data_IF_696873295826
#
_entry.id   IF_696873295826
#
_cell.length_a   1.000
_cell.length_b   1.000
_cell.length_c   1.000
_cell.angle_alpha   90.00
_cell.angle_beta   90.00
_cell.angle_gamma   90.00
#
_symmetry.space_group_name_H-M   'P 1'
#
loop_
_entity.id
_entity.type
_entity.pdbx_description
1 polymer ?
#
# COMPACT_ATOMS: atom_id res chain seq x y z
N UNK A 1 10.08 -10.08 -5.68
CA UNK A 1 9.40 -9.07 -4.80
C UNK A 1 8.94 -10.24 -4.14
N UNK A 2 9.36 -9.71 -2.79
CA UNK A 2 8.96 -10.67 -1.20
C UNK A 2 8.13 -9.59 -0.18
N UNK A 3 7.03 -9.73 0.51
CA UNK A 3 6.74 -8.75 1.31
C UNK A 3 6.03 -9.86 2.55
N UNK A 4 6.38 -9.37 3.66
CA UNK A 4 6.34 -9.81 4.82
C UNK A 4 5.32 -9.32 5.64
N UNK A 5 4.61 -9.41 6.13
CA UNK A 5 3.40 -9.00 6.62
C UNK A 5 3.12 -9.64 8.09
N UNK A 6 3.18 -8.92 9.24
CA UNK A 6 3.56 -9.23 10.65
C UNK A 6 2.50 -8.75 11.26
N UNK A 7 1.38 -9.27 11.88
CA UNK A 7 0.38 -9.00 12.42
C UNK A 7 -0.23 -9.81 13.62
N UNK A 8 -0.84 -9.43 14.56
CA UNK A 8 -1.70 -10.20 15.33
C UNK A 8 -3.28 -10.74 14.97
N UNK A 9 -3.68 -10.07 13.71
CA UNK A 9 -5.03 -10.92 13.39
C UNK A 9 -5.04 -10.99 11.48
N UNK A 10 -3.84 -12.32 11.52
CA UNK A 10 -4.26 -12.34 9.91
C UNK A 10 -5.23 -12.74 9.14
N UNK A 11 -6.22 -13.00 9.13
CA UNK A 11 -7.55 -13.51 8.67
C UNK A 11 -7.83 -12.30 8.27
N UNK A 12 -7.70 -11.01 8.73
CA UNK A 12 -7.71 -9.52 8.05
C UNK A 12 -7.44 -9.50 6.52
N UNK A 13 -6.10 -10.04 6.33
CA UNK A 13 -5.45 -10.17 5.17
C UNK A 13 -5.67 -10.77 4.31
N UNK A 14 -6.30 -12.16 4.36
CA UNK A 14 -6.53 -12.94 3.69
C UNK A 14 -7.18 -13.35 2.59
N UNK A 15 -8.26 -12.24 2.57
CA UNK A 15 -9.00 -12.13 1.26
C UNK A 15 -8.24 -11.06 0.30
N UNK A 16 -8.06 -9.77 0.65
CA UNK A 16 -7.30 -8.52 0.07
C UNK A 16 -6.19 -9.06 -0.69
N UNK A 17 -5.17 -9.75 -0.31
CA UNK A 17 -4.12 -10.33 -0.74
C UNK A 17 -4.37 -11.81 -1.70
N UNK A 18 -5.39 -11.80 -1.58
CA UNK A 18 -5.26 -13.69 -2.16
C UNK A 18 -6.42 -13.62 -3.25
N UNK A 19 -6.95 -12.47 -3.89
CA UNK A 19 -7.91 -11.85 -4.61
C UNK A 19 -7.47 -11.41 -5.90
N UNK A 20 -7.97 -11.14 -7.45
CA UNK A 20 -7.98 -10.12 -8.64
C UNK A 20 -6.12 -10.23 -9.20
N UNK A 21 -6.00 -9.02 -8.89
CA UNK A 21 -4.47 -8.88 -9.79
C UNK A 21 -3.37 -8.97 -8.54
N UNK A 22 -3.53 -9.14 -7.26
CA UNK A 22 -2.89 -9.58 -6.12
C UNK A 22 -2.52 -11.13 -6.26
N UNK A 23 -3.51 -11.91 -6.27
CA UNK A 23 -3.66 -13.16 -6.73
C UNK A 23 -2.77 -13.77 -7.99
N UNK A 24 -3.01 -12.97 -8.89
CA UNK A 24 -2.65 -13.40 -10.23
C UNK A 24 -1.19 -13.43 -10.05
N UNK A 25 -0.60 -11.97 -9.75
CA UNK A 25 0.97 -11.56 -9.87
C UNK A 25 1.76 -12.33 -9.22
N UNK A 26 1.33 -13.35 -8.11
CA UNK A 26 1.66 -14.62 -6.89
C UNK A 26 1.85 -15.68 -7.73
N UNK A 27 0.32 -15.62 -8.50
CA UNK A 27 0.61 -17.44 -9.15
C UNK A 27 1.14 -17.12 -10.63
N UNK A 28 2.35 -15.80 -10.70
CA UNK A 28 3.07 -15.75 -11.90
C UNK A 28 4.44 -15.62 -11.25
N UNK A 29 4.63 -15.74 -10.01
CA UNK A 29 5.70 -15.65 -9.45
C UNK A 29 6.91 -14.14 -9.62
N UNK A 30 5.61 -13.03 -9.87
CA UNK A 30 6.11 -11.92 -9.77
C UNK A 30 6.24 -11.50 -8.00
N UNK A 31 5.69 -11.64 -7.76
CA UNK A 31 5.68 -11.02 -5.75
C UNK A 31 5.20 -12.58 -5.17
N UNK A 32 5.70 -12.88 -3.98
CA UNK A 32 5.66 -13.92 -3.06
C UNK A 32 5.14 -12.85 -1.90
N UNK A 33 3.89 -13.19 -1.12
CA UNK A 33 3.38 -12.50 -0.09
C UNK A 33 3.30 -13.21 1.10
N UNK A 34 4.02 -13.06 2.54
CA UNK A 34 3.66 -14.03 3.36
C UNK A 34 3.08 -13.60 4.40
N UNK A 35 2.11 -14.01 5.26
CA UNK A 35 1.47 -13.20 6.53
C UNK A 35 2.04 -13.84 7.92
N UNK A 36 2.81 -13.45 8.51
CA UNK A 36 3.52 -13.85 9.89
C UNK A 36 2.47 -13.66 11.10
N UNK A 37 1.84 -14.21 11.77
CA UNK A 37 1.18 -14.00 13.09
C UNK A 37 2.21 -14.13 13.92
N UNK A 38 2.47 -13.18 14.58
CA UNK A 38 3.33 -12.89 15.94
C UNK A 38 3.01 -13.60 17.07
N UNK A 39 1.59 -13.96 17.36
CA UNK A 39 1.45 -15.01 18.31
C UNK A 39 2.17 -16.10 17.84
N UNK A 40 2.92 -16.28 16.86
CA UNK A 40 3.65 -18.01 16.72
C UNK A 40 5.06 -17.69 17.31
N UNK A 41 5.49 -16.21 17.30
CA UNK A 41 6.69 -15.90 18.57
C UNK A 41 6.50 -15.33 19.71
N UNK A 42 5.59 -16.02 20.44
CA UNK A 42 5.66 -15.76 21.61
C UNK A 42 5.77 -17.18 22.43
N UNK A 43 6.68 -17.45 23.79
CA UNK A 43 6.98 -18.36 24.49
C UNK A 43 5.89 -18.89 25.97
N UNK A 44 4.74 -18.01 25.56
CA UNK A 44 4.00 -18.16 26.87
C UNK A 44 3.18 -19.35 26.31
N UNK A 45 1.89 -19.77 27.19
CA UNK A 45 1.37 -20.87 26.99
C UNK A 45 0.00 -20.36 26.22
N UNK A 46 -0.21 -18.72 26.86
CA UNK A 46 -1.32 -18.01 25.95
C UNK A 46 -1.36 -17.29 24.94
N UNK A 47 -0.03 -17.20 24.18
CA UNK A 47 0.41 -16.50 23.35
C UNK A 47 0.26 -15.17 23.50
N UNK A 48 0.59 -14.44 24.38
CA UNK A 48 0.36 -13.09 24.69
C UNK A 48 1.23 -12.14 24.30
N UNK A 49 0.72 -10.94 22.97
CA UNK A 49 1.22 -10.39 22.36
C UNK A 49 1.09 -8.92 22.40
N UNK A 50 0.23 -8.53 23.72
CA UNK A 50 0.05 -7.05 24.12
C UNK A 50 0.68 -7.15 26.17
N UNK A 51 0.76 -6.04 26.44
CA UNK A 51 0.67 -5.94 28.05
C UNK A 51 0.52 -4.31 28.21
N UNK A 52 0.32 -4.06 29.51
CA UNK A 52 -0.04 -2.46 30.27
C UNK A 52 0.98 -1.82 29.33
N UNK A 53 1.17 -0.35 29.71
CA UNK A 53 1.94 0.64 29.13
C UNK A 53 2.77 0.58 30.11
N UNK A 54 4.10 0.46 30.36
CA UNK A 54 4.59 1.61 31.69
C UNK A 54 3.99 2.85 31.95
N UNK A 55 4.16 3.34 33.24
CA UNK A 55 3.24 5.19 33.28
C UNK A 55 1.82 4.77 33.54
N UNK A 56 0.94 4.38 33.41
CA UNK A 56 -0.04 3.75 34.03
C UNK A 56 -1.07 4.49 33.17
N UNK A 57 -0.64 4.38 31.90
CA UNK A 57 -1.87 5.32 30.78
C UNK A 57 -3.10 4.02 30.67
N UNK A 58 -4.17 4.16 30.23
CA UNK A 58 -5.25 3.07 29.51
C UNK A 58 -4.86 2.59 28.71
N UNK A 59 -5.09 1.20 28.30
CA UNK A 59 -5.00 0.82 27.36
C UNK A 59 -3.47 -0.44 27.03
N UNK A 60 -3.56 -0.95 26.02
CA UNK A 60 -2.57 -1.96 25.89
C UNK A 60 -1.47 -2.03 24.68
N UNK A 61 -0.70 -2.07 24.92
CA UNK A 61 0.80 -1.95 24.00
C UNK A 61 1.31 -3.27 23.53
N UNK A 62 1.71 -3.41 22.10
CA UNK A 62 1.84 -4.78 22.03
C UNK A 62 3.50 -4.89 22.21
N UNK A 63 3.93 -6.15 23.15
CA UNK A 63 5.13 -6.56 23.63
C UNK A 63 6.21 -6.38 22.58
N UNK A 64 7.55 -6.08 22.73
CA UNK A 64 8.44 -5.99 22.37
C UNK A 64 9.43 -7.93 21.68
N UNK A 65 9.16 -8.34 23.05
CA UNK A 65 9.69 -10.28 22.59
C UNK A 65 9.59 -10.62 21.52
N UNK A 66 7.50 -10.70 21.16
CA UNK A 66 7.33 -11.63 20.26
C UNK A 66 7.22 -10.87 18.62
N UNK A 67 7.25 -9.74 18.62
CA UNK A 67 7.82 -8.93 17.37
C UNK A 67 9.38 -8.82 17.08
N UNK A 68 10.18 -8.64 18.10
CA UNK A 68 11.60 -9.24 18.02
C UNK A 68 12.00 -10.41 17.18
N UNK A 69 11.61 -11.10 18.28
CA UNK A 69 11.62 -12.41 17.27
C UNK A 69 11.24 -12.93 15.87
N UNK A 70 10.05 -12.40 15.49
CA UNK A 70 9.73 -12.23 14.27
C UNK A 70 10.47 -11.96 12.95
N UNK A 71 10.98 -10.35 13.63
CA UNK A 71 12.19 -9.60 12.73
C UNK A 71 13.15 -10.53 12.19
N UNK A 72 13.68 -10.77 14.04
CA UNK A 72 14.60 -11.22 13.47
C UNK A 72 15.06 -13.17 12.80
N UNK A 73 13.68 -13.67 12.98
CA UNK A 73 13.56 -15.19 12.31
C UNK A 73 13.71 -14.81 11.05
N UNK A 74 13.36 -13.57 10.64
CA UNK A 74 12.87 -13.28 8.86
C UNK A 74 14.46 -12.71 8.64
N UNK A 75 15.27 -11.82 9.18
CA UNK A 75 16.30 -10.88 8.83
C UNK A 75 17.16 -12.29 9.43
N UNK A 76 17.16 -13.31 9.46
CA UNK A 76 18.58 -14.65 9.30
C UNK A 76 17.95 -15.46 8.14
N UNK A 77 16.72 -15.42 7.24
CA UNK A 77 16.70 -16.13 6.27
C UNK A 77 16.90 -15.03 4.90
N UNK A 78 17.15 -14.03 5.28
CA UNK A 78 17.05 -12.86 4.41
C UNK A 78 17.88 -11.38 4.88
N UNK A 79 18.38 -10.46 3.93
CA UNK A 79 18.23 -9.01 3.70
C UNK A 79 17.04 -8.57 3.52
N UNK A 80 16.57 -7.56 4.25
CA UNK A 80 15.42 -6.82 3.64
C UNK A 80 16.11 -5.33 3.67
N UNK A 81 15.33 -4.63 2.73
CA UNK A 81 15.50 -3.12 2.20
C UNK A 81 14.47 -2.02 3.08
N UNK A 82 13.70 -2.80 3.39
CA UNK A 82 12.63 -1.78 4.55
C UNK A 82 12.38 -2.30 5.44
N UNK A 83 12.21 -2.58 6.70
CA UNK A 83 10.94 -2.52 7.80
C UNK A 83 10.16 -1.32 7.84
N UNK A 84 8.68 -1.44 7.77
CA UNK A 84 7.83 -0.34 7.33
C UNK A 84 7.15 -0.79 8.80
N UNK A 85 6.21 0.57 9.23
CA UNK A 85 5.51 0.55 10.52
C UNK A 85 4.25 0.95 9.88
N UNK A 86 3.23 0.61 10.01
CA UNK A 86 1.27 0.79 9.63
C UNK A 86 1.40 1.79 11.12
N UNK A 87 1.43 3.09 11.00
CA UNK A 87 1.36 3.92 12.10
C UNK A 87 0.65 5.72 11.82
N UNK A 88 -0.12 5.60 12.45
CA UNK A 88 -0.75 7.00 12.47
C UNK A 88 0.24 8.26 12.16
N UNK A 89 0.97 8.49 12.73
CA UNK A 89 2.21 9.36 12.94
C UNK A 89 2.82 9.05 12.30
N UNK A 90 3.16 7.99 11.28
CA UNK A 90 4.09 8.11 9.98
C UNK A 90 4.61 9.14 8.86
N UNK A 91 4.66 9.26 8.11
CA UNK A 91 4.57 9.76 6.53
C UNK A 91 3.43 9.67 5.82
N UNK A 92 3.25 10.74 5.27
CA UNK A 92 1.90 10.24 4.20
C UNK A 92 2.24 9.66 3.27
N UNK A 93 1.32 8.54 3.14
CA UNK A 93 1.82 7.19 1.85
C UNK A 93 0.97 8.26 0.34
N UNK A 94 1.83 7.84 -0.50
CA UNK A 94 1.73 8.74 -1.63
C UNK A 94 2.36 7.56 -3.14
N UNK A 95 1.58 7.94 -4.27
CA UNK A 95 2.06 7.51 -5.54
C UNK A 95 3.84 6.92 -5.76
N UNK A 96 4.29 8.55 -5.14
CA UNK A 96 6.18 8.26 -5.45
C UNK A 96 6.43 7.26 -4.39
N UNK A 97 6.10 7.29 -3.04
CA UNK A 97 6.71 6.04 -2.27
C UNK A 97 6.45 4.50 -3.04
N UNK A 98 5.35 4.88 -3.20
CA UNK A 98 4.91 3.70 -4.21
C UNK A 98 5.39 3.03 -5.01
N UNK A 99 6.09 3.79 -5.50
CA UNK A 99 7.17 3.46 -6.85
C UNK A 99 8.12 3.19 -6.59
N UNK A 100 8.97 3.76 -5.61
CA UNK A 100 9.79 3.69 -4.75
C UNK A 100 9.68 2.27 -4.15
N UNK A 101 8.95 2.23 -3.73
CA UNK A 101 9.00 0.77 -2.61
C UNK A 101 8.63 -0.33 -3.62
N UNK A 102 8.13 -0.05 -5.09
CA UNK A 102 7.61 -1.21 -6.55
C UNK A 102 9.38 -1.40 -6.64
N UNK A 103 10.60 -1.09 -6.40
CA UNK A 103 11.58 -1.44 -6.90
C UNK A 103 12.57 -2.05 -6.04
N UNK A 104 11.69 -2.26 -4.90
CA UNK A 104 12.40 -2.79 -3.64
C UNK A 104 12.35 -4.31 -3.93
N UNK A 105 13.41 -5.32 -3.36
CA UNK A 105 13.78 -6.88 -3.47
C UNK A 105 12.71 -7.60 -2.30
N UNK A 106 12.98 -6.74 -0.83
CA UNK A 106 12.13 -7.47 0.37
C UNK A 106 11.87 -6.30 1.09
N UNK A 107 10.67 -6.54 1.34
CA UNK A 107 10.06 -5.63 2.36
C UNK A 107 9.47 -6.29 3.27
N UNK A 108 9.38 -5.92 5.09
CA UNK A 108 8.84 -6.26 6.16
C UNK A 108 7.76 -4.89 6.54
N UNK A 109 6.45 -5.55 6.59
CA UNK A 109 5.32 -4.56 7.19
C UNK A 109 4.89 -4.71 8.12
N UNK A 110 4.69 -4.09 9.51
CA UNK A 110 4.57 -4.39 10.72
C UNK A 110 3.38 -3.79 10.89
N UNK A 111 2.31 -4.10 11.33
CA UNK A 111 1.10 -4.20 11.48
C UNK A 111 0.45 -3.42 12.97
N UNK A 112 0.79 -2.01 13.30
CA UNK A 112 0.24 -2.01 14.62
C UNK A 112 -1.39 -2.44 15.39
N UNK A 113 -1.43 -2.82 16.61
CA UNK A 113 -3.06 -2.92 17.12
C UNK A 113 -2.59 -1.98 18.42
N UNK A 114 -3.75 -2.17 19.20
CA UNK A 114 -3.61 -1.28 20.07
C UNK A 114 -3.94 0.10 20.26
N UNK A 115 -2.43 0.77 21.38
CA UNK A 115 -2.06 1.72 21.61
C UNK A 115 -0.77 1.88 20.94
N UNK A 116 -0.09 0.82 19.89
CA UNK A 116 0.68 0.90 19.22
C UNK A 116 1.93 -0.51 19.76
N UNK A 117 3.02 -0.13 19.38
CA UNK A 117 4.13 -1.17 19.50
C UNK A 117 5.21 -0.76 20.85
N UNK A 118 5.68 -1.39 21.65
CA UNK A 118 6.82 -0.91 21.80
C UNK A 118 7.86 -0.09 21.48
N UNK A 119 8.11 0.97 21.83
CA UNK A 119 8.52 2.07 21.12
C UNK A 119 10.50 1.39 20.56
N UNK A 120 10.92 1.03 21.57
CA UNK A 120 12.39 0.23 21.83
C UNK A 120 12.18 -0.63 19.87
N UNK A 121 11.19 -1.47 19.40
CA UNK A 121 11.28 -1.52 17.95
C UNK A 121 11.22 -0.41 17.28
N UNK A 122 10.23 0.29 17.06
CA UNK A 122 10.20 1.70 16.21
C UNK A 122 11.68 2.34 16.39
N UNK A 123 12.36 2.19 17.69
CA UNK A 123 14.00 2.84 17.67
C UNK A 123 14.63 2.23 16.76
N UNK A 124 14.78 0.39 17.16
CA UNK A 124 16.12 0.12 16.13
C UNK A 124 15.70 -1.06 15.25
N UNK A 125 14.12 -1.21 14.85
CA UNK A 125 13.94 -2.16 13.39
C UNK A 125 13.83 -1.48 12.25
N UNK A 126 12.64 -0.21 12.77
CA UNK A 126 11.83 0.09 12.02
C UNK A 126 12.78 1.14 10.59
N UNK A 127 12.90 1.34 9.70
CA UNK A 127 13.30 2.41 8.64
C UNK A 127 12.40 3.61 8.47
N UNK A 128 10.94 3.15 7.97
CA UNK A 128 10.05 3.94 7.72
C UNK A 128 8.75 3.30 8.41
N UNK A 129 7.88 4.40 8.78
CA UNK A 129 6.57 4.53 9.11
C UNK A 129 6.27 5.07 8.67
N UNK A 130 4.87 4.90 8.08
CA UNK A 130 3.80 4.97 6.96
C UNK A 130 2.26 4.95 7.40
N UNK A 131 1.80 6.62 7.07
CA UNK A 131 0.47 6.23 7.31
C UNK A 131 -0.47 6.49 5.91
N UNK A 132 -2.02 6.19 5.72
CA UNK A 132 -2.32 6.44 4.59
C UNK A 132 -3.52 7.53 4.77
N UNK A 133 -3.14 7.70 6.07
CA UNK A 133 -3.97 9.75 6.06
C UNK A 133 -4.22 10.11 7.50
N UNK A 134 -4.71 11.31 8.20
CA UNK A 134 -4.56 11.71 8.97
C UNK A 134 -5.60 11.09 9.91
N UNK A 135 -6.17 10.26 10.29
CA UNK A 135 -7.09 9.58 10.91
C UNK A 135 -7.11 7.71 11.58
N UNK A 136 -7.44 7.73 12.59
CA UNK A 136 -6.98 6.26 13.38
C UNK A 136 -7.72 5.10 12.85
N UNK A 137 -7.03 3.91 12.97
CA UNK A 137 -8.01 2.83 12.51
C UNK A 137 -7.74 1.95 13.69
N UNK A 138 -8.46 0.75 13.93
CA UNK A 138 -8.35 -0.48 14.34
C UNK A 138 -7.14 -1.33 14.70
N UNK A 139 -6.50 -1.08 13.78
CA UNK A 139 -5.00 -1.48 13.10
C UNK A 139 -4.53 -1.47 12.06
N UNK A 140 -3.08 -1.91 11.94
CA UNK A 140 -2.38 -1.81 10.86
C UNK A 140 -2.92 -2.38 9.32
N UNK A 141 -3.48 -3.47 9.33
CA UNK A 141 -3.74 -4.78 8.43
C UNK A 141 -4.29 -3.81 7.20
N UNK A 142 -5.32 -3.25 7.18
CA UNK A 142 -6.00 -2.27 6.05
C UNK A 142 -4.93 -1.21 5.46
N UNK A 143 -3.99 -0.49 6.48
CA UNK A 143 -2.97 -0.08 5.79
C UNK A 143 -2.03 -0.63 5.28
N UNK A 144 -1.40 -1.81 5.53
CA UNK A 144 -0.34 -2.70 4.75
C UNK A 144 -1.27 -3.01 3.84
N UNK A 145 -2.34 -3.83 3.61
CA UNK A 145 -3.02 -4.10 2.26
C UNK A 145 -3.23 -3.15 1.22
N UNK A 146 -2.85 -1.66 1.78
CA UNK A 146 -3.61 -0.94 0.52
C UNK A 146 -2.17 -0.71 -0.05
N UNK A 147 -1.02 -0.43 1.03
CA UNK A 147 0.67 -0.35 0.43
C UNK A 147 1.08 -1.70 -0.28
N UNK A 148 0.26 -2.64 -0.15
CA UNK A 148 1.03 -3.91 -0.58
C UNK A 148 0.18 -4.10 -2.05
N UNK A 149 -1.14 -3.54 -2.31
CA UNK A 149 -1.57 -3.30 -3.51
C UNK A 149 -1.19 -1.87 -4.12
N UNK A 150 -0.83 -1.48 -3.76
CA UNK A 150 -0.16 -0.17 -4.72
C UNK A 150 1.34 -0.48 -5.05
N UNK A 151 2.10 -1.23 -4.78
CA UNK A 151 3.32 -1.80 -4.95
C UNK A 151 2.88 -2.85 -5.91
N UNK A 152 2.35 -4.06 -5.86
CA UNK A 152 2.51 -5.21 -6.59
C UNK A 152 1.76 -4.74 -7.79
N UNK A 153 1.04 -3.77 -8.14
CA UNK A 153 0.17 -3.55 -9.31
C UNK A 153 1.71 -2.54 -10.38
N UNK A 154 2.50 -2.00 -9.45
CA UNK A 154 3.82 -1.65 -10.36
C UNK A 154 4.64 -2.48 -10.69
N UNK A 155 4.41 -3.45 -10.38
CA UNK A 155 5.85 -4.56 -10.67
C UNK A 155 5.31 -4.87 -12.31
N UNK A 156 6.36 -5.14 -12.58
CA UNK A 156 5.75 -4.92 -14.39
C UNK A 156 5.29 -6.63 -14.67
N UNK A 157 4.28 -6.62 -15.46
CA UNK A 157 3.68 -7.99 -15.65
C UNK A 157 2.30 -7.99 -14.65
N UNK A 158 2.29 -7.45 -13.62
CA UNK A 158 1.30 -7.36 -12.75
C UNK A 158 0.02 -7.24 -13.20
N UNK A 159 0.11 -6.10 -13.96
CA UNK A 159 -1.15 -5.60 -14.88
C UNK A 159 -0.98 -6.14 -16.17
N UNK A 160 -2.17 -6.52 -16.90
CA UNK A 160 -2.05 -6.91 -18.52
C UNK A 160 -1.65 -6.11 -19.20
N UNK A 161 -1.57 -4.24 -19.48
CA UNK A 161 -1.51 -3.44 -19.75
C UNK A 161 -0.04 -2.64 -18.98
N UNK A 162 0.98 -2.78 -18.91
CA UNK A 162 1.76 -1.93 -18.33
C UNK A 162 1.57 -0.22 -19.15
N UNK A 163 0.75 0.34 -20.40
CA UNK A 163 0.78 1.44 -20.34
C UNK A 163 -0.45 1.88 -19.84
N UNK A 164 -1.36 1.11 -19.00
CA UNK A 164 -2.64 1.21 -17.91
C UNK A 164 -1.62 2.23 -16.77
N UNK A 165 -1.03 1.69 -16.16
CA UNK A 165 -0.28 1.61 -15.10
C UNK A 165 0.65 3.09 -15.46
N UNK A 166 1.01 3.59 -16.05
CA UNK A 166 1.73 4.94 -16.96
C UNK A 166 0.46 6.05 -16.79
N UNK A 167 -0.80 5.69 -17.38
CA UNK A 167 -1.41 6.70 -17.67
C UNK A 167 -2.28 6.65 -16.11
N UNK A 168 -2.21 6.55 -15.23
CA UNK A 168 -2.79 6.86 -14.15
C UNK A 168 -2.84 7.71 -13.64
N UNK A 169 -3.73 8.67 -12.56
CA UNK A 169 -3.20 9.33 -11.57
C UNK A 169 -2.17 9.73 -10.81
N UNK A 170 -1.76 10.49 -10.60
CA UNK A 170 -0.37 10.82 -9.89
C UNK A 170 1.23 10.43 -10.46
N UNK A 171 1.03 9.62 -11.60
CA UNK A 171 2.38 9.78 -12.18
C UNK A 171 2.90 10.66 -11.99
N UNK A 172 2.29 11.82 -13.04
CA UNK A 172 3.29 13.06 -13.50
C UNK A 172 2.66 14.05 -12.92
N UNK A 173 2.51 14.01 -11.89
CA UNK A 173 1.71 15.04 -10.93
C UNK A 173 0.31 15.20 -11.22
N UNK A 174 -0.28 14.32 -12.20
CA UNK A 174 -2.07 14.60 -12.76
C UNK A 174 -2.93 13.93 -12.21
N UNK A 175 -3.86 14.57 -12.23
CA UNK A 175 -4.96 13.55 -12.31
C UNK A 175 -5.45 12.89 -13.60
N UNK A 176 -5.55 11.36 -13.85
CA UNK A 176 -5.85 11.12 -15.30
C UNK A 176 -7.41 11.67 -15.65
N UNK A 177 -7.24 11.75 -17.13
CA UNK A 177 -8.27 12.42 -17.92
C UNK A 177 -9.27 11.38 -18.08
N UNK A 178 -10.81 12.19 -18.16
CA UNK A 178 -11.87 11.27 -18.12
C UNK A 178 -12.15 10.19 -19.05
N UNK A 179 -12.48 8.82 -18.65
CA UNK A 179 -12.18 7.96 -19.64
C UNK A 179 -14.04 7.29 -19.81
N UNK A 180 -14.14 6.98 -20.87
CA UNK A 180 -15.57 6.49 -21.53
C UNK A 180 -15.95 5.13 -21.96
N UNK A 181 -16.73 4.68 -21.80
CA UNK A 181 -16.87 3.40 -22.47
C UNK A 181 -18.19 3.17 -23.30
N UNK A 182 -18.68 2.22 -24.15
CA UNK A 182 -19.55 2.21 -24.80
C UNK A 182 -20.98 1.70 -24.22
N UNK A 183 -22.07 2.16 -24.23
CA UNK A 183 -22.27 3.04 -25.67
C UNK A 183 -21.98 4.70 -26.13
N UNK A 184 -21.33 4.96 -27.03
CA UNK A 184 -21.39 6.22 -27.35
C UNK A 184 -22.25 7.32 -27.41
N UNK A 185 -23.62 6.83 -26.96
CA UNK A 185 -24.52 8.18 -26.25
C UNK A 185 -25.40 7.02 -25.53
N UNK A 186 -25.90 7.73 -24.35
CA UNK A 186 -26.74 7.07 -23.38
C UNK A 186 -27.36 8.11 -22.95
N UNK A 187 -29.01 7.71 -23.05
CA UNK A 187 -29.97 8.75 -22.04
C UNK A 187 -29.80 10.26 -23.21
N UNK A 188 -28.84 10.47 -24.06
CA UNK A 188 -28.76 11.82 -24.54
C UNK A 188 -27.26 12.17 -23.85
N UNK A 189 -26.65 11.50 -23.08
CA UNK A 189 -25.05 11.64 -22.56
C UNK A 189 -24.15 11.30 -23.83
N UNK A 190 -23.24 12.12 -24.18
CA UNK A 190 -22.33 11.75 -25.38
C UNK A 190 -20.79 12.00 -25.06
N UNK A 191 -20.19 10.65 -25.29
CA UNK A 191 -18.81 10.66 -25.92
C UNK A 191 -17.88 11.69 -26.57
N UNK A 192 -16.76 13.15 -25.80
CA UNK A 192 -16.29 13.56 -27.06
C UNK A 192 -16.19 13.32 -28.44
N UNK A 193 -16.33 13.59 -29.24
CA UNK A 193 -16.08 13.71 -30.85
C UNK A 193 -14.82 13.39 -30.79
N UNK A 194 -13.78 14.29 -30.35
CA UNK A 194 -12.23 13.77 -30.60
C UNK A 194 -12.52 12.40 -30.46
N UNK A 195 -12.87 11.67 -28.96
CA UNK A 195 -12.41 10.39 -28.64
C UNK A 195 -12.92 9.53 -30.02
N UNK A 196 -13.99 9.42 -30.52
CA UNK A 196 -14.58 8.87 -31.84
C UNK A 196 -13.55 9.15 -33.06
N UNK A 197 -12.80 9.82 -33.16
CA UNK A 197 -11.96 10.28 -34.35
C UNK A 197 -11.15 9.24 -34.95
N UNK A 198 -10.42 8.36 -34.63
CA UNK A 198 -9.62 7.71 -34.53
C UNK A 198 -8.22 8.15 -34.75
N UNK A 199 -8.09 9.88 -34.71
CA UNK A 199 -6.82 10.75 -34.82
C UNK A 199 -6.33 11.06 -33.40
N UNK A 200 -5.29 10.20 -33.13
CA UNK A 200 -4.34 9.40 -32.30
C UNK A 200 -3.75 11.21 -31.46
N UNK A 201 -3.31 11.84 -31.98
CA UNK A 201 -2.42 12.88 -31.56
C UNK A 201 -3.15 13.91 -31.03
N UNK A 202 -4.84 14.04 -31.78
CA UNK A 202 -5.75 14.45 -30.99
C UNK A 202 -6.23 14.29 -30.07
N UNK A 203 -6.12 13.34 -30.00
CA UNK A 203 -7.30 12.53 -28.62
C UNK A 203 -5.72 12.53 -27.75
N UNK A 204 -4.73 12.49 -27.98
CA UNK A 204 -3.39 12.52 -26.78
C UNK A 204 -3.30 14.44 -26.09
N UNK A 205 -3.76 15.02 -27.03
CA UNK A 205 -3.67 16.58 -26.97
C UNK A 205 -4.72 16.63 -26.16
N UNK A 206 -6.16 16.18 -26.48
CA UNK A 206 -7.37 16.07 -25.58
C UNK A 206 -7.49 15.67 -24.30
N UNK A 207 -6.99 14.15 -24.14
CA UNK A 207 -6.46 13.48 -22.45
C UNK A 207 -5.43 14.49 -21.69
N UNK A 208 -4.44 14.84 -22.27
CA UNK A 208 -3.89 15.90 -21.67
C UNK A 208 -4.14 17.35 -21.16
N UNK A 209 -5.17 17.76 -21.96
CA UNK A 209 -5.44 19.36 -21.94
C UNK A 209 -6.70 19.07 -20.30
N UNK A 210 -7.33 17.87 -20.74
CA UNK A 210 -8.54 17.35 -19.20
C UNK A 210 -7.84 16.83 -18.08
N UNK A 211 -7.06 16.15 -18.34
CA UNK A 211 -5.75 15.77 -17.24
C UNK A 211 -5.54 17.09 -15.85
N UNK A 212 -4.83 17.90 -16.84
CA UNK A 212 -4.75 19.25 -16.55
C UNK A 212 -6.23 20.07 -15.76
N UNK A 213 -6.86 20.50 -16.85
CA UNK A 213 -7.68 21.18 -16.63
C UNK A 213 -8.62 20.43 -14.86
N UNK A 214 -8.34 18.52 -14.85
CA UNK A 214 -8.90 18.21 -13.89
C UNK A 214 -8.23 18.53 -12.58
N UNK A 215 -6.84 18.28 -12.64
CA UNK A 215 -6.10 18.92 -11.64
C UNK A 215 -6.36 19.86 -11.17
N UNK A 216 -6.02 20.99 -11.86
CA UNK A 216 -6.57 22.63 -11.33
C UNK A 216 -7.77 23.19 -10.83
N UNK A 217 -8.64 21.98 -11.16
CA UNK A 217 -9.75 22.21 -10.37
C UNK A 217 -10.13 21.28 -9.01
N UNK A 218 -9.49 19.67 -9.16
CA UNK A 218 -9.16 19.24 -8.04
C UNK A 218 -8.31 18.55 -6.55
N UNK A 219 -6.98 19.10 -7.23
CA UNK A 219 -5.83 18.60 -7.05
C UNK A 219 -5.13 19.81 -7.41
N UNK A 220 -5.19 21.50 -7.06
CA UNK A 220 -4.26 22.00 -7.49
C UNK A 220 -2.71 22.38 -6.95
N UNK A 221 -2.85 21.48 -5.52
CA UNK A 221 -2.08 21.14 -4.92
C UNK A 221 -0.49 20.33 -5.80
N UNK A 222 -0.99 19.48 -7.01
CA UNK A 222 -0.20 18.83 -7.78
C UNK A 222 0.33 19.64 -8.47
N UNK A 223 0.01 20.99 -8.58
CA UNK A 223 0.45 22.03 -10.07
C UNK A 223 1.89 22.85 -9.22
N UNK A 224 1.98 22.35 -7.87
CA UNK A 224 2.50 23.76 -7.24
C UNK A 224 3.86 23.23 -6.52
N UNK A 225 4.19 21.81 -7.24
CA UNK A 225 5.56 21.13 -7.08
C UNK A 225 6.72 21.10 -8.12
#
# INVERSE_FOLDING_TARGET
MRIDILTVVPELLASPLNESILKRAQEKGLVEIHIHNIRDYTEDKHRTTDDYPFGGEAGMVMKIEPIYRCIEALKAEREYDEVIYTSPDGIRYDQHEANRLSTLENIIILCGHYKGIDYRIREHFITKEITIGDYVLTGGELPAAIITDAIVRLIPGAIGDEQSALSDSFQDNLLAPPVYTRPAEYKGWRVPDVLLSGHQARIDDWKHEMALKRTRELRPDLLDE
#
